data_IF_760043684404
#
_entry.id   IF_760043684404
#
_cell.length_a   1.000
_cell.length_b   1.000
_cell.length_c   1.000
_cell.angle_alpha   90.00
_cell.angle_beta   90.00
_cell.angle_gamma   90.00
#
_symmetry.space_group_name_H-M   'P 1'
#
loop_
_entity.id
_entity.type
_entity.pdbx_description
1 polymer ?
#
# COMPACT_ATOMS: atom_id res chain seq x y z
N UNK A 1 -0.18 -0.53 41.75
CA UNK A 1 -0.07 -1.85 40.39
C UNK A 1 -0.58 -1.30 39.37
N UNK A 2 0.52 -0.39 38.07
CA UNK A 2 0.42 0.18 37.36
C UNK A 2 -0.06 -1.17 35.98
N UNK A 3 -0.29 -1.82 35.32
CA UNK A 3 -0.12 -2.64 34.22
C UNK A 3 -0.11 -1.08 32.84
N UNK A 4 1.16 -1.05 32.67
CA UNK A 4 1.77 -0.70 31.28
C UNK A 4 0.79 -1.22 30.05
N UNK A 5 0.05 -1.21 29.10
CA UNK A 5 -0.19 -1.39 28.02
C UNK A 5 0.77 -1.66 27.30
N UNK A 6 1.29 -2.39 26.54
CA UNK A 6 2.70 -2.41 26.00
C UNK A 6 2.05 -1.91 24.38
N UNK A 7 2.10 -0.90 23.96
CA UNK A 7 1.63 -0.92 22.89
C UNK A 7 2.39 -1.05 21.47
N UNK A 8 2.23 -1.71 20.73
CA UNK A 8 3.02 -2.70 19.67
C UNK A 8 3.72 -1.61 18.43
N UNK A 9 3.50 -0.45 18.66
CA UNK A 9 3.86 0.42 17.81
C UNK A 9 5.12 1.04 17.68
N UNK A 10 6.25 0.60 19.22
CA UNK A 10 7.27 0.87 19.45
C UNK A 10 8.61 0.65 18.35
N UNK A 11 8.66 -0.32 18.01
CA UNK A 11 9.51 -1.13 17.07
C UNK A 11 9.78 -0.29 15.25
N UNK A 12 9.05 0.16 15.53
CA UNK A 12 9.18 1.70 13.74
C UNK A 12 10.39 2.77 13.57
N UNK A 13 11.29 2.74 14.78
CA UNK A 13 12.33 3.76 14.52
C UNK A 13 14.07 3.38 14.06
N UNK A 14 13.84 1.74 14.21
CA UNK A 14 14.75 0.91 14.03
C UNK A 14 15.55 0.15 12.30
N UNK A 15 14.42 0.52 11.54
CA UNK A 15 14.85 0.61 10.15
C UNK A 15 15.40 1.05 8.84
N UNK A 16 15.90 2.65 9.40
CA UNK A 16 16.33 3.30 8.22
C UNK A 16 17.82 3.34 8.16
N UNK A 17 18.31 2.02 8.40
CA UNK A 17 20.02 1.93 7.84
C UNK A 17 20.26 0.42 7.46
N UNK A 18 19.31 -0.41 6.83
CA UNK A 18 19.76 -1.51 5.73
C UNK A 18 19.08 -1.19 4.54
N UNK A 19 19.81 -0.72 3.57
CA UNK A 19 19.86 -0.66 2.22
C UNK A 19 19.86 -1.53 1.34
N UNK A 20 19.21 -2.78 1.92
CA UNK A 20 19.33 -4.02 1.03
C UNK A 20 18.27 -3.96 0.10
N UNK A 21 18.93 -3.76 -1.41
CA UNK A 21 18.28 -3.65 -2.81
C UNK A 21 16.74 -4.07 -3.08
N UNK A 22 15.75 -3.60 -2.05
CA UNK A 22 14.25 -4.57 -2.58
C UNK A 22 13.66 -3.36 -3.25
N UNK A 23 12.45 -3.41 -4.10
CA UNK A 23 12.19 -2.37 -4.61
C UNK A 23 10.90 -1.72 -3.51
N UNK A 24 10.92 -0.58 -3.64
CA UNK A 24 9.81 0.35 -2.83
C UNK A 24 8.50 0.66 -3.90
N UNK A 25 7.72 0.35 -3.21
CA UNK A 25 6.38 0.33 -4.08
C UNK A 25 5.41 1.53 -3.28
N UNK A 26 4.77 2.52 -4.00
CA UNK A 26 4.04 3.35 -2.77
C UNK A 26 2.83 3.66 -4.14
N UNK A 27 1.72 2.97 -3.35
CA UNK A 27 0.52 3.39 -3.43
C UNK A 27 -0.43 4.22 -3.31
N UNK A 28 -1.13 5.03 -3.79
CA UNK A 28 -1.56 6.46 -3.46
C UNK A 28 -3.02 6.61 -4.04
N UNK A 29 -4.09 7.30 -3.24
CA UNK A 29 -5.20 7.45 -3.54
C UNK A 29 -5.85 8.78 -2.42
N UNK A 30 -7.19 9.54 -2.58
CA UNK A 30 -7.46 10.96 -1.90
C UNK A 30 -6.91 10.47 -0.63
N UNK A 31 -7.66 10.16 0.65
CA UNK A 31 -7.83 9.70 2.21
C UNK A 31 -6.21 9.27 2.51
N UNK A 32 -5.70 8.13 2.44
CA UNK A 32 -4.97 7.17 2.60
C UNK A 32 -5.65 6.36 3.76
N UNK A 33 -6.76 6.10 3.48
CA UNK A 33 -7.27 5.28 4.69
C UNK A 33 -8.13 3.88 4.43
N UNK A 34 -8.28 3.92 3.03
CA UNK A 34 -8.83 2.65 2.56
C UNK A 34 -7.97 1.83 1.35
N UNK A 35 -8.18 2.68 0.17
CA UNK A 35 -8.02 1.95 -1.08
C UNK A 35 -6.55 2.01 -0.94
N UNK A 36 -5.61 2.86 -0.51
CA UNK A 36 -4.15 2.85 -0.63
C UNK A 36 -3.47 2.07 0.22
N UNK A 37 -3.70 1.99 1.33
CA UNK A 37 -3.15 1.20 2.59
C UNK A 37 -3.89 -0.83 2.29
N UNK A 38 -4.89 -1.03 2.01
CA UNK A 38 -4.94 -2.10 1.51
C UNK A 38 -4.40 -2.57 0.71
N UNK A 39 -4.33 -1.67 -0.59
CA UNK A 39 -2.84 -1.86 -1.81
C UNK A 39 -1.90 -2.50 -1.48
N UNK A 40 -1.46 -1.46 -0.42
CA UNK A 40 -0.06 -2.27 0.35
C UNK A 40 0.06 -3.63 1.10
N UNK A 41 -1.34 -3.66 1.86
CA UNK A 41 -1.16 -4.53 2.92
C UNK A 41 -1.21 -6.03 1.83
N UNK A 42 -1.76 -6.08 0.91
CA UNK A 42 -2.19 -7.10 -0.29
C UNK A 42 -0.58 -7.41 -1.13
N UNK A 43 0.02 -6.15 -1.16
CA UNK A 43 1.20 -6.39 -1.94
C UNK A 43 1.90 -6.99 -1.09
N UNK A 44 2.48 -6.24 0.21
CA UNK A 44 3.47 -6.90 1.66
C UNK A 44 3.08 -8.51 1.39
N UNK A 45 2.00 -9.27 1.64
CA UNK A 45 1.23 -10.45 1.61
C UNK A 45 1.72 -11.32 0.61
N UNK A 46 1.40 -11.07 -0.29
CA UNK A 46 1.51 -11.74 -2.05
C UNK A 46 2.49 -11.66 -2.69
N UNK A 47 2.88 -10.57 -2.73
CA UNK A 47 3.96 -9.82 -4.04
C UNK A 47 5.38 -9.59 -3.51
N UNK A 48 5.23 -9.46 -1.50
CA UNK A 48 6.97 -8.80 -1.68
C UNK A 48 7.77 -9.90 -1.60
N UNK A 49 8.99 -9.73 -2.40
CA UNK A 49 9.78 -10.49 -2.65
C UNK A 49 10.85 -9.80 -2.64
N UNK A 50 12.61 -10.37 -2.61
CA UNK A 50 13.79 -9.91 -2.47
C UNK A 50 14.16 -8.76 -1.89
N UNK A 51 13.42 -8.64 -0.64
CA UNK A 51 13.04 -7.21 0.55
C UNK A 51 12.40 -5.95 -0.44
N UNK A 52 11.53 -6.22 -1.08
CA UNK A 52 10.65 -5.18 -1.85
C UNK A 52 9.49 -4.74 -0.77
N UNK A 53 9.14 -3.93 -0.77
CA UNK A 53 7.99 -3.19 0.69
C UNK A 53 7.18 -2.03 -0.58
N UNK A 54 6.04 -2.44 0.00
CA UNK A 54 5.21 -1.50 -0.22
C UNK A 54 4.82 -0.47 0.80
N UNK A 55 4.38 0.63 0.74
CA UNK A 55 3.97 1.49 1.52
C UNK A 55 2.75 3.03 0.68
N UNK A 56 2.14 3.29 1.37
CA UNK A 56 0.68 4.23 1.04
C UNK A 56 1.16 5.81 1.02
N UNK A 57 0.55 6.37 0.49
CA UNK A 57 -0.09 7.90 0.91
C UNK A 57 -0.92 8.50 0.39
N UNK A 58 -1.71 9.47 0.73
CA UNK A 58 -2.52 10.52 0.37
C UNK A 58 -2.04 11.63 -0.39
N UNK A 59 -3.17 12.02 -1.58
CA UNK A 59 -3.22 13.34 -1.64
C UNK A 59 -3.66 14.61 -0.78
N UNK A 60 -4.57 14.24 0.21
CA UNK A 60 -4.83 14.85 1.10
C UNK A 60 -5.95 14.12 2.02
N UNK A 61 -4.80 13.44 3.16
CA UNK A 61 -4.28 12.19 4.51
C UNK A 61 -4.66 13.87 5.60
N UNK A 62 -5.81 13.27 6.40
CA UNK A 62 -6.01 13.90 7.80
C UNK A 62 -5.22 13.85 9.10
N UNK A 63 -4.69 12.42 9.13
CA UNK A 63 -3.50 11.56 10.12
C UNK A 63 -4.58 10.32 10.53
N UNK A 64 -5.40 10.25 9.93
CA UNK A 64 -6.50 9.30 10.66
C UNK A 64 -5.95 7.64 10.59
N UNK A 65 -5.92 6.66 11.23
CA UNK A 65 -5.83 5.33 11.34
C UNK A 65 -6.56 4.69 9.84
N UNK A 66 -5.95 3.44 9.27
CA UNK A 66 -6.71 2.85 8.31
C UNK A 66 -8.21 2.70 8.53
N UNK A 67 -9.08 2.42 7.89
CA UNK A 67 -10.57 2.15 7.92
C UNK A 67 -10.89 1.12 8.76
N UNK A 68 -12.28 0.94 9.77
CA UNK A 68 -12.01 -0.52 10.18
C UNK A 68 -12.73 -1.40 9.43
N UNK A 69 -13.49 -0.49 8.59
CA UNK A 69 -13.44 -1.82 7.46
C UNK A 69 -13.07 -2.19 6.36
N UNK A 70 -12.07 -1.32 6.26
CA UNK A 70 -10.56 -2.17 5.41
C UNK A 70 -10.05 -2.83 6.11
N UNK A 71 -9.95 -2.87 7.74
CA UNK A 71 -9.04 -3.81 8.42
C UNK A 71 -9.83 -5.19 7.97
N UNK A 72 -11.32 -5.09 8.14
CA UNK A 72 -12.04 -6.34 8.30
C UNK A 72 -12.39 -6.83 7.22
N UNK A 73 -12.09 -6.27 5.90
CA UNK A 73 -11.90 -7.03 4.66
C UNK A 73 -10.66 -7.63 4.51
N UNK A 74 -9.66 -7.03 4.68
CA UNK A 74 -8.13 -7.85 4.80
C UNK A 74 -7.85 -8.76 5.19
N UNK A 75 -8.92 -8.76 6.80
CA UNK A 75 -8.88 -9.83 8.03
C UNK A 75 -9.38 -11.09 7.68
N UNK A 76 -10.61 -10.94 6.70
CA UNK A 76 -11.41 -11.71 6.20
C UNK A 76 -10.99 -12.59 5.09
N UNK A 77 -10.10 -11.87 4.35
CA UNK A 77 -9.59 -12.29 2.70
C UNK A 77 -8.26 -12.88 3.61
N UNK A 78 -7.87 -12.92 4.54
CA UNK A 78 -6.90 -13.79 5.80
C UNK A 78 -5.44 -12.81 5.10
N UNK A 79 -5.71 -11.60 5.32
CA UNK A 79 -4.52 -10.72 5.23
C UNK A 79 -4.35 -10.69 6.70
N UNK A 80 -3.22 -10.83 7.16
CA UNK A 80 -2.79 -10.79 8.74
C UNK A 80 -1.94 -9.42 8.54
N UNK A 81 -2.20 -8.36 9.77
CA UNK A 81 -0.74 -7.72 10.14
C UNK A 81 0.01 -8.19 10.39
N UNK A 82 1.71 -7.85 10.24
CA UNK A 82 2.46 -8.82 11.12
C UNK A 82 3.50 -7.15 11.01
N UNK A 83 4.96 -8.09 11.05
CA UNK A 83 5.91 -6.69 11.64
C UNK A 83 6.38 -6.32 9.78
N UNK A 84 6.44 -7.30 9.12
CA UNK A 84 6.32 -7.10 7.64
C UNK A 84 5.13 -6.55 6.83
N UNK A 85 4.26 -6.26 7.44
CA UNK A 85 2.93 -6.01 6.99
C UNK A 85 2.21 -5.32 8.16
N UNK A 86 3.01 -3.97 8.45
CA UNK A 86 2.54 -3.72 9.67
C UNK A 86 0.75 -2.61 9.49
N UNK A 87 -0.29 -3.73 8.83
CA UNK A 87 -1.09 -2.30 8.42
C UNK A 87 -2.05 -1.59 9.73
N UNK A 88 -2.15 -2.51 10.62
CA UNK A 88 -2.65 -1.99 11.66
C UNK A 88 -2.11 -0.89 13.06
N UNK A 89 -0.97 -0.29 12.45
CA UNK A 89 -0.14 0.82 12.94
C UNK A 89 -0.34 2.07 11.61
N UNK A 90 -0.83 1.55 10.67
CA UNK A 90 -0.76 2.85 9.46
C UNK A 90 -1.54 4.04 10.37
N UNK A 91 -0.62 5.19 10.28
CA UNK A 91 -1.30 6.31 10.31
C UNK A 91 -1.18 6.82 8.58
N UNK A 92 -2.76 7.70 8.22
CA UNK A 92 -2.92 7.90 6.84
C UNK A 92 -1.68 9.56 6.53
N UNK A 93 -0.95 9.80 5.54
CA UNK A 93 -0.19 11.12 5.69
C UNK A 93 -0.31 11.37 4.32
N UNK A 94 -0.41 12.59 4.05
CA UNK A 94 -0.09 13.26 2.52
C UNK A 94 1.19 12.83 2.20
N UNK A 95 1.39 12.74 0.16
CA UNK A 95 2.83 12.67 -0.31
C UNK A 95 3.50 13.30 -0.23
N UNK A 96 4.57 13.02 0.04
CA UNK A 96 6.01 14.21 0.42
C UNK A 96 6.74 13.90 -0.70
N UNK A 97 7.63 14.95 -1.32
CA UNK A 97 9.16 14.91 -1.84
C UNK A 97 9.31 13.26 -1.63
N UNK A 98 9.52 13.49 -0.13
CA UNK A 98 10.31 11.80 0.47
C UNK A 98 9.71 11.00 -0.04
N UNK A 99 8.49 10.40 0.26
CA UNK A 99 7.78 9.40 0.05
C UNK A 99 7.88 8.69 -1.83
N UNK A 100 8.23 10.32 -2.67
CA UNK A 100 8.56 10.27 -4.36
C UNK A 100 9.92 9.82 -4.28
N UNK A 101 10.99 9.96 -3.59
CA UNK A 101 12.55 10.04 -4.03
C UNK A 101 12.53 8.43 -3.22
N UNK A 102 11.75 8.01 -2.44
CA UNK A 102 12.27 6.03 -1.72
C UNK A 102 11.22 5.67 -3.12
N UNK A 103 10.44 5.98 -3.37
CA UNK A 103 9.22 5.15 -4.08
C UNK A 103 10.46 4.46 -5.62
N UNK A 104 10.34 3.01 -5.47
CA UNK A 104 11.23 3.17 -7.31
C UNK A 104 9.67 2.66 -8.20
N UNK A 105 8.29 2.59 -7.55
CA UNK A 105 7.43 3.03 -8.01
C UNK A 105 6.32 3.30 -7.75
N UNK A 106 5.47 4.34 -8.22
CA UNK A 106 4.26 5.40 -7.52
C UNK A 106 3.47 4.68 -8.69
N UNK A 107 2.17 3.84 -7.84
CA UNK A 107 0.75 3.47 -8.65
C UNK A 107 -0.35 4.13 -7.67
N UNK A 108 -0.81 5.06 -8.84
CA UNK A 108 -2.13 5.79 -8.30
C UNK A 108 -3.13 4.75 -8.44
N UNK A 109 -4.25 4.44 -7.32
CA UNK A 109 -5.36 3.97 -7.83
C UNK A 109 -6.73 4.39 -8.89
N UNK A 110 -6.47 6.03 -9.10
CA UNK A 110 -7.46 6.25 -10.14
C UNK A 110 -6.73 7.22 -11.58
N UNK A 111 -6.98 7.01 -12.99
CA UNK A 111 -6.34 7.93 -13.59
C UNK A 111 -6.25 9.52 -12.97
N UNK A 112 -7.34 9.78 -12.09
CA UNK A 112 -7.82 11.28 -11.47
C UNK A 112 -6.19 11.65 -10.64
N UNK A 113 -5.92 10.32 -9.49
CA UNK A 113 -4.47 10.28 -9.20
C UNK A 113 -3.45 10.54 -9.35
N UNK A 114 -3.25 9.86 -10.59
CA UNK A 114 -2.36 9.53 -11.33
C UNK A 114 -1.64 10.97 -11.97
N UNK A 115 -2.85 11.76 -12.27
CA UNK A 115 -2.61 13.55 -13.15
C UNK A 115 -2.53 14.23 -12.73
N UNK A 116 -3.13 14.01 -10.94
CA UNK A 116 -2.97 14.81 -9.90
C UNK A 116 -1.14 14.82 -9.06
N UNK A 117 -0.74 13.55 -9.15
CA UNK A 117 0.37 12.88 -9.07
C UNK A 117 1.66 14.05 -9.86
N UNK A 118 1.39 13.27 -11.64
CA UNK A 118 2.14 14.11 -12.64
C UNK A 118 2.11 15.72 -12.39
N UNK A 119 0.66 16.48 -12.12
CA UNK A 119 1.27 17.74 -11.86
C UNK A 119 2.26 18.27 -10.33
N UNK A 120 2.13 17.63 -9.26
CA UNK A 120 2.63 18.09 -8.03
C UNK A 120 4.09 17.62 -8.01
N UNK A 121 4.43 16.54 -8.50
CA UNK A 121 5.90 15.50 -8.29
C UNK A 121 6.65 15.34 -10.51
N UNK A 122 6.38 16.44 -11.54
CA UNK A 122 6.46 16.20 -12.71
C UNK A 122 7.99 15.74 -12.72
N UNK A 123 9.04 15.84 -12.08
CA UNK A 123 10.31 15.11 -12.01
C UNK A 123 10.58 13.85 -11.64
N UNK A 124 9.14 13.07 -11.40
CA UNK A 124 9.15 11.91 -10.77
C UNK A 124 8.22 11.06 -11.87
N UNK A 125 7.70 11.54 -12.83
CA UNK A 125 6.66 11.26 -14.09
C UNK A 125 7.29 9.98 -15.03
N UNK A 126 8.34 9.39 -14.98
CA UNK A 126 8.99 8.03 -15.16
C UNK A 126 8.62 6.90 -14.21
N UNK A 127 8.14 7.64 -13.08
CA UNK A 127 7.86 5.98 -11.92
C UNK A 127 6.22 5.70 -11.52
N UNK A 128 5.25 7.23 -12.07
CA UNK A 128 4.01 6.77 -11.78
C UNK A 128 3.28 6.28 -12.67
N UNK A 129 2.31 5.51 -12.20
CA UNK A 129 1.70 5.12 -13.31
C UNK A 129 -0.02 4.72 -12.59
N UNK A 130 -0.44 4.14 -12.95
CA UNK A 130 -2.02 3.60 -12.29
C UNK A 130 -2.46 2.09 -12.37
N UNK A 131 -3.27 1.99 -11.22
CA UNK A 131 -3.94 0.40 -11.32
C UNK A 131 -4.51 -0.02 -12.69
N UNK A 132 -3.66 -1.13 -13.17
CA UNK A 132 -4.59 -1.79 -14.13
C UNK A 132 -5.76 -1.56 -14.47
N UNK A 133 -6.79 -1.19 -13.16
CA UNK A 133 -7.89 -1.34 -13.35
C UNK A 133 -8.38 -0.03 -12.41
N UNK A 134 -9.37 1.03 -12.53
CA UNK A 134 -9.73 2.11 -11.65
C UNK A 134 -10.26 1.00 -10.79
N UNK A 135 -9.81 1.48 -9.33
CA UNK A 135 -10.29 1.15 -7.89
C UNK A 135 -11.41 2.17 -7.69
N UNK A 136 -12.24 1.37 -7.61
CA UNK A 136 -13.27 2.37 -6.78
C UNK A 136 -13.39 2.59 -5.37
N UNK A 137 -14.07 3.89 -5.28
CA UNK A 137 -14.14 4.63 -3.70
C UNK A 137 -15.00 3.80 -2.81
N UNK A 138 -14.47 2.85 -1.59
CA UNK A 138 -15.25 2.04 -0.75
C UNK A 138 -15.98 2.98 0.11
N UNK A 139 -15.31 4.87 0.76
CA UNK A 139 -15.43 5.41 1.51
C UNK A 139 -16.36 5.84 1.75
N UNK A 140 -17.47 5.82 2.96
CA UNK A 140 -19.19 5.63 3.69
C UNK A 140 -19.34 4.76 3.62
N UNK A 141 -19.15 3.35 2.37
CA UNK A 141 -19.89 2.34 1.94
C UNK A 141 -19.99 1.48 3.69
N UNK A 142 -20.51 0.26 3.65
CA UNK A 142 -20.69 -1.16 4.34
C UNK A 142 -19.31 -1.78 4.30
N UNK A 143 -19.12 -2.75 5.19
CA UNK A 143 -18.13 -3.72 5.17
C UNK A 143 -18.41 -4.70 3.50
N UNK A 144 -18.91 -5.13 2.93
CA UNK A 144 -19.68 -4.95 1.69
C UNK A 144 -19.34 -4.93 0.13
N UNK A 145 -18.81 -2.89 0.50
CA UNK A 145 -18.29 -2.30 -0.14
C UNK A 145 -16.66 -2.14 -0.45
N UNK A 146 -16.06 -2.48 0.77
CA UNK A 146 -14.51 -2.21 1.27
C UNK A 146 -14.29 -4.42 0.77
N UNK A 147 -14.68 -4.84 0.67
CA UNK A 147 -14.75 -6.32 0.23
C UNK A 147 -14.63 -6.32 -1.03
N UNK A 148 -15.71 -5.54 -1.64
CA UNK A 148 -15.49 -5.52 -3.41
C UNK A 148 -14.20 -4.65 -3.81
N UNK A 149 -14.15 -3.61 -3.29
CA UNK A 149 -13.05 -2.62 -3.39
C UNK A 149 -11.73 -3.69 -3.23
N UNK A 150 -11.86 -4.31 -2.10
CA UNK A 150 -10.25 -5.42 -2.12
C UNK A 150 -10.13 -6.22 -3.33
N UNK A 151 -11.10 -6.73 -3.43
CA UNK A 151 -11.11 -7.81 -4.76
C UNK A 151 -10.99 -7.39 -6.01
N UNK A 152 -11.13 -5.95 -6.59
CA UNK A 152 -10.70 -5.24 -7.26
C UNK A 152 -9.23 -5.02 -7.32
N UNK A 153 -8.93 -4.50 -5.84
CA UNK A 153 -7.36 -4.33 -5.50
C UNK A 153 -6.42 -5.84 -6.11
N UNK A 154 -7.11 -6.93 -5.69
CA UNK A 154 -6.57 -8.07 -5.69
C UNK A 154 -6.04 -8.76 -6.79
N UNK A 155 -7.10 -8.14 -7.65
CA UNK A 155 -7.20 -8.30 -9.50
C UNK A 155 -5.95 -7.64 -10.14
N UNK A 156 -6.40 -6.11 -9.43
CA UNK A 156 -5.48 -5.15 -10.78
C UNK A 156 -3.81 -5.35 -10.08
N UNK A 157 -3.36 -5.51 -8.79
CA UNK A 157 -2.10 -6.13 -9.12
C UNK A 157 -2.20 -7.64 -9.16
N UNK A 158 -3.10 -8.08 -9.14
CA UNK A 158 -2.42 -10.28 -10.44
C UNK A 158 -1.96 -9.49 -11.26
N UNK A 159 -2.75 -8.58 -12.65
CA UNK A 159 -2.21 -8.33 -13.56
C UNK A 159 -0.93 -7.65 -13.98
N UNK A 160 -0.67 -6.63 -12.86
CA UNK A 160 0.77 -5.90 -12.80
C UNK A 160 1.74 -6.93 -11.89
N UNK A 161 1.71 -7.66 -11.40
CA UNK A 161 2.92 -8.49 -10.70
C UNK A 161 2.86 -9.41 -10.63
N UNK A 162 2.02 -10.72 -11.09
CA UNK A 162 1.69 -11.82 -11.65
C UNK A 162 3.38 -12.48 -12.57
N UNK A 163 3.35 -11.43 -13.49
CA UNK A 163 4.20 -11.84 -14.40
C UNK A 163 6.05 -12.13 -13.39
N UNK A 164 5.76 -11.44 -12.35
CA UNK A 164 7.44 -11.55 -11.92
C UNK A 164 7.04 -12.56 -10.51
N UNK A 165 6.25 -13.63 -10.60
CA UNK A 165 6.17 -14.56 -9.70
C UNK A 165 6.41 -15.65 -10.88
N UNK A 166 5.99 -15.61 -12.00
CA UNK A 166 6.17 -16.64 -13.08
C UNK A 166 7.65 -16.89 -13.69
N UNK A 167 8.49 -15.64 -13.70
CA UNK A 167 10.00 -15.81 -13.95
C UNK A 167 11.38 -16.95 -12.79
N UNK A 168 10.55 -17.23 -12.13
CA UNK A 168 11.43 -17.81 -10.79
C UNK A 168 11.17 -19.53 -11.21
N UNK A 169 10.01 -20.22 -11.68
CA UNK A 169 10.02 -21.13 -11.76
C UNK A 169 11.03 -22.02 -13.22
N UNK A 170 11.04 -21.16 -14.01
CA UNK A 170 11.87 -21.65 -15.10
C UNK A 170 13.63 -21.15 -15.00
N UNK A 171 14.18 -20.81 -13.83
CA UNK A 171 15.64 -20.61 -13.19
C UNK A 171 16.12 -21.86 -12.66
N UNK A 172 15.47 -22.75 -12.26
CA UNK A 172 15.78 -24.19 -11.28
C UNK A 172 15.59 -25.16 -11.88
N UNK A 173 15.29 -25.09 -13.25
CA UNK A 173 15.63 -26.67 -14.01
C UNK A 173 16.57 -26.79 -15.30
#
# INVERSE_FOLDING_TARGET
MNSMIDTPCAVAEKEQTDMAAGKRILFVCTGNTCRSPMAAAVYNARYAQDGSRAFSAGLAADGCCISPNAVSALEKAGIRSTPDNPYLCHVSHTVTGADMALASLVVAMTGEHAMRLLFAFPMCATKITMMADEIPDPYGGNVAAYEHCLVAIENALAKMFAADTESKWHRET
#
